data_IF_566753155632
#
_entry.id   IF_566753155632
#
_cell.length_a   1.000
_cell.length_b   1.000
_cell.length_c   1.000
_cell.angle_alpha   90.00
_cell.angle_beta   90.00
_cell.angle_gamma   90.00
#
_symmetry.space_group_name_H-M   'P 1'
#
loop_
_entity.id
_entity.type
_entity.pdbx_description
1 polymer ?
#
# COMPACT_ATOMS: atom_id res chain seq x y z
N UNK A 1 -26.27 2.62 3.72
CA UNK A 1 -25.65 2.69 5.52
C UNK A 1 -24.46 2.03 5.60
N UNK A 2 -23.07 2.47 5.53
CA UNK A 2 -21.67 2.10 5.36
C UNK A 2 -21.89 1.43 7.38
N UNK A 3 -21.67 0.54 7.59
CA UNK A 3 -21.76 -0.44 8.51
C UNK A 3 -21.50 0.14 10.21
N UNK A 4 -21.54 1.41 10.91
CA UNK A 4 -21.72 1.60 11.59
C UNK A 4 -20.82 0.74 12.89
N UNK A 5 -21.07 -0.59 12.90
CA UNK A 5 -20.56 -2.03 13.19
C UNK A 5 -19.28 -2.01 13.03
N UNK A 6 -18.80 -1.88 11.88
CA UNK A 6 -17.44 -2.42 11.57
C UNK A 6 -17.15 -1.07 11.81
N UNK A 7 -17.27 0.18 11.86
CA UNK A 7 -16.41 1.53 12.85
C UNK A 7 -15.93 1.41 13.99
N UNK A 8 -16.70 0.41 14.67
CA UNK A 8 -17.05 0.53 16.03
C UNK A 8 -15.66 -0.51 16.43
N UNK A 9 -15.96 -1.88 15.89
CA UNK A 9 -14.99 -3.09 15.67
C UNK A 9 -14.16 -2.92 15.20
N UNK A 10 -13.28 -1.93 14.62
CA UNK A 10 -12.41 -1.70 14.04
C UNK A 10 -11.48 -0.80 15.12
N UNK A 11 -12.45 0.32 15.43
CA UNK A 11 -12.12 1.45 16.90
C UNK A 11 -11.54 0.22 18.05
N UNK A 12 -12.64 -0.87 18.45
CA UNK A 12 -11.62 -1.55 19.03
C UNK A 12 -10.74 -2.10 18.97
N UNK A 13 -10.25 -2.95 17.83
CA UNK A 13 -9.02 -3.51 17.47
C UNK A 13 -8.01 -2.80 17.21
N UNK A 14 -8.05 -0.95 17.14
CA UNK A 14 -7.00 -0.47 16.99
C UNK A 14 -6.61 -0.31 18.51
N UNK A 15 -7.59 -0.13 19.47
CA UNK A 15 -7.28 0.25 20.71
C UNK A 15 -7.22 -0.72 21.61
N UNK A 16 -7.30 -1.92 21.36
CA UNK A 16 -7.54 -3.18 22.31
C UNK A 16 -7.30 -4.29 21.63
N UNK A 17 -7.03 -4.58 20.40
CA UNK A 17 -7.11 -5.57 19.86
C UNK A 17 -5.45 -6.30 19.55
N UNK A 18 -5.12 -7.53 19.69
CA UNK A 18 -4.06 -7.90 19.42
C UNK A 18 -3.36 -7.48 18.23
N UNK A 19 -1.91 -7.49 18.20
CA UNK A 19 -1.26 -7.20 17.39
C UNK A 19 -0.82 -8.21 15.88
N UNK A 20 -1.15 -9.15 16.40
CA UNK A 20 -1.46 -10.30 15.34
C UNK A 20 -2.08 -10.11 14.27
N UNK A 21 -3.67 -9.46 14.89
CA UNK A 21 -5.15 -9.69 13.91
C UNK A 21 -5.05 -8.21 13.44
N UNK A 22 -4.47 -7.34 14.55
CA UNK A 22 -4.42 -5.88 13.47
C UNK A 22 -3.17 -5.07 12.54
N UNK A 23 -2.51 -6.18 12.41
CA UNK A 23 -1.19 -6.69 11.31
C UNK A 23 -1.58 -7.13 10.09
N UNK A 24 -2.95 -8.18 10.09
CA UNK A 24 -3.07 -8.62 9.34
C UNK A 24 -3.53 -7.50 7.85
N UNK A 25 -3.48 -7.60 6.82
CA UNK A 25 -3.72 -6.51 5.82
C UNK A 25 -5.30 -5.62 5.59
N UNK A 26 -6.46 -6.89 5.89
CA UNK A 26 -7.65 -6.53 5.70
C UNK A 26 -8.02 -5.83 7.23
N UNK A 27 -7.03 -5.35 8.53
CA UNK A 27 -7.62 -4.70 9.32
C UNK A 27 -6.54 -3.58 9.30
N UNK A 28 -5.13 -3.74 9.17
CA UNK A 28 -4.15 -2.72 8.79
C UNK A 28 -4.58 -1.54 8.36
N UNK A 29 -4.73 -1.92 6.70
CA UNK A 29 -5.45 -0.60 5.64
C UNK A 29 -6.20 -0.01 6.40
N UNK A 30 -7.65 0.11 6.37
CA UNK A 30 -8.58 0.47 7.21
C UNK A 30 -8.18 1.48 8.69
N UNK A 31 -7.27 0.50 9.46
CA UNK A 31 -7.19 1.20 10.86
C UNK A 31 -5.66 2.47 10.62
N UNK A 32 -4.84 2.02 9.82
CA UNK A 32 -3.79 3.05 9.39
C UNK A 32 -4.50 4.65 8.64
N UNK A 33 -5.62 4.12 7.74
CA UNK A 33 -6.10 5.30 7.17
C UNK A 33 -7.05 6.10 8.22
N UNK A 34 -7.97 5.30 9.05
CA UNK A 34 -8.85 5.80 10.32
C UNK A 34 -8.14 6.85 11.06
N UNK A 35 -6.85 6.06 11.63
CA UNK A 35 -5.73 7.04 13.02
C UNK A 35 -5.62 7.94 11.62
N UNK A 36 -4.83 7.69 10.77
CA UNK A 36 -3.77 9.14 10.02
C UNK A 36 -5.17 10.31 9.85
N UNK A 37 -6.24 9.89 9.58
CA UNK A 37 -7.45 10.61 9.02
C UNK A 37 -7.95 11.44 10.66
N UNK A 38 -8.22 10.60 11.66
CA UNK A 38 -8.18 11.08 12.64
C UNK A 38 -7.41 12.35 13.48
N UNK A 39 -5.94 12.03 13.32
CA UNK A 39 -5.16 13.01 13.63
C UNK A 39 -4.75 14.33 12.98
N UNK A 40 -5.09 14.15 11.63
CA UNK A 40 -5.25 15.05 10.57
C UNK A 40 -6.37 15.94 11.00
N UNK A 41 -7.46 15.26 11.14
CA UNK A 41 -8.71 16.20 11.87
C UNK A 41 -8.16 17.07 13.06
N UNK A 42 -7.72 16.02 13.94
CA UNK A 42 -7.72 16.56 15.34
C UNK A 42 -6.60 18.07 15.14
N UNK A 43 -5.40 17.92 14.32
CA UNK A 43 -4.92 18.96 13.93
C UNK A 43 -5.56 20.12 12.96
N UNK A 44 -6.46 19.72 12.83
CA UNK A 44 -7.12 21.28 11.82
C UNK A 44 -8.14 21.74 13.01
N UNK A 45 -8.68 21.03 13.79
CA UNK A 45 -9.42 21.28 14.65
C UNK A 45 -8.79 22.00 15.97
N UNK A 46 -7.89 22.08 16.33
CA UNK A 46 -7.22 22.71 17.20
C UNK A 46 -6.25 23.71 16.49
N UNK A 47 -6.44 24.07 14.87
CA UNK A 47 -6.06 25.28 14.30
C UNK A 47 -3.87 24.98 14.45
N UNK A 48 -3.91 23.55 14.58
CA UNK A 48 -2.19 23.31 14.63
C UNK A 48 -1.74 23.43 13.11
N UNK A 49 -2.90 23.23 12.31
CA UNK A 49 -2.98 23.03 10.97
C UNK A 49 -3.63 23.30 10.12
N UNK A 50 -3.66 24.97 9.80
CA UNK A 50 -4.96 25.86 9.29
C UNK A 50 -5.36 25.22 7.97
N UNK A 51 -6.80 24.99 7.49
CA UNK A 51 -7.38 24.58 6.33
C UNK A 51 -6.49 25.50 5.06
N UNK A 52 -6.14 24.68 4.00
CA UNK A 52 -5.21 25.69 3.04
C UNK A 52 -3.57 25.72 3.35
N UNK A 53 -3.02 25.61 4.54
CA UNK A 53 -1.72 25.51 5.03
C UNK A 53 -0.50 24.54 4.54
N UNK A 54 -1.33 23.58 3.53
CA UNK A 54 -0.36 23.10 2.91
C UNK A 54 -0.49 22.37 1.30
N UNK A 55 0.30 22.81 0.82
CA UNK A 55 0.31 22.86 -1.05
C UNK A 55 0.19 21.79 -1.01
N UNK A 56 0.63 20.28 -0.79
CA UNK A 56 0.95 19.11 -1.42
C UNK A 56 0.62 17.95 -0.16
N UNK A 57 -0.12 16.81 -0.60
CA UNK A 57 -0.12 15.80 0.01
C UNK A 57 -0.02 14.95 -1.07
N UNK A 58 0.88 13.68 -0.16
CA UNK A 58 1.00 12.45 -0.70
C UNK A 58 0.83 11.13 0.67
N UNK A 59 1.16 10.22 0.05
CA UNK A 59 1.34 8.66 0.77
C UNK A 59 1.19 7.23 0.71
N UNK A 60 1.94 6.70 1.15
CA UNK A 60 2.99 5.51 0.62
C UNK A 60 1.59 4.60 0.58
N UNK A 61 1.20 3.81 -0.52
CA UNK A 61 0.60 2.18 -0.94
C UNK A 61 -0.95 3.06 -0.10
N UNK A 62 -1.24 2.26 0.94
CA UNK A 62 -2.83 3.02 1.42
C UNK A 62 -2.96 4.27 1.83
N UNK A 63 -1.80 4.94 2.34
CA UNK A 63 -1.67 6.08 2.79
C UNK A 63 -2.02 7.19 1.62
N UNK A 64 -2.21 7.00 -0.15
CA UNK A 64 -2.69 7.43 -0.86
C UNK A 64 -4.21 7.89 -0.69
N UNK A 65 -4.53 6.74 -0.05
CA UNK A 65 -6.10 6.83 0.40
C UNK A 65 -6.19 8.00 1.55
N UNK A 66 -5.52 8.27 2.55
CA UNK A 66 -5.13 9.08 3.06
C UNK A 66 -5.07 10.17 3.15
N UNK A 67 -4.17 10.53 1.96
CA UNK A 67 -3.82 11.57 1.47
C UNK A 67 -5.33 12.10 0.65
N UNK A 68 -5.97 11.72 -0.08
CA UNK A 68 -7.01 11.95 -0.59
C UNK A 68 -8.44 12.24 -0.08
N UNK A 69 -8.25 11.40 1.43
CA UNK A 69 -9.12 12.09 2.60
C UNK A 69 -9.19 13.67 2.49
N UNK A 70 -7.87 13.45 3.66
CA UNK A 70 -6.87 14.72 3.63
C UNK A 70 -6.90 15.85 2.67
N UNK A 71 -6.98 15.59 1.58
CA UNK A 71 -7.30 16.30 0.27
C UNK A 71 -8.58 17.23 -0.62
N UNK A 72 -9.43 16.50 0.52
CA UNK A 72 -11.29 16.48 -0.06
C UNK A 72 -11.69 15.82 -1.09
N UNK A 73 -10.13 15.41 -1.85
CA UNK A 73 -10.97 14.54 -3.10
C UNK A 73 -11.43 12.88 -2.89
N UNK A 74 -11.55 12.39 -1.58
CA UNK A 74 -12.34 11.47 -1.89
C UNK A 74 -13.46 11.02 0.31
N UNK A 75 -14.48 10.73 0.46
CA UNK A 75 -15.16 11.13 1.47
C UNK A 75 -14.54 10.07 1.98
N UNK A 76 -14.56 9.80 3.34
CA UNK A 76 -14.01 8.80 4.35
C UNK A 76 -14.52 7.76 4.38
N UNK A 77 -15.94 7.98 4.14
CA UNK A 77 -16.76 6.51 4.59
C UNK A 77 -16.11 5.79 3.00
N UNK A 78 -16.34 6.35 2.02
CA UNK A 78 -15.97 5.33 1.01
C UNK A 78 -14.34 5.08 0.63
N UNK A 79 -13.63 5.80 1.11
CA UNK A 79 -12.66 5.58 0.97
C UNK A 79 -11.91 3.99 1.87
N UNK A 80 -12.84 3.96 3.64
CA UNK A 80 -12.46 3.06 4.18
C UNK A 80 -13.39 1.87 3.85
N UNK A 81 -14.19 2.07 2.73
CA UNK A 81 -15.62 0.68 2.05
C UNK A 81 -14.27 0.32 1.26
N UNK A 82 -13.46 1.22 0.31
CA UNK A 82 -12.64 0.88 -0.88
C UNK A 82 -11.36 0.14 -0.07
N UNK A 83 -10.40 0.83 1.06
CA UNK A 83 -9.61 0.21 1.55
C UNK A 83 -10.16 -1.37 2.26
N UNK A 84 -11.49 -1.65 2.69
CA UNK A 84 -11.96 -2.56 3.42
C UNK A 84 -11.72 -3.84 2.04
N UNK A 85 -12.21 -3.58 0.88
CA UNK A 85 -12.24 -4.35 -0.16
C UNK A 85 -10.54 -4.89 -0.67
N UNK A 86 -9.75 -3.56 -0.96
CA UNK A 86 -8.47 -3.24 -1.58
C UNK A 86 -7.74 -4.88 -0.87
N UNK A 87 -8.45 -4.36 0.61
CA UNK A 87 -6.96 -5.65 1.43
C UNK A 87 -7.79 -6.70 1.00
N UNK A 88 -8.85 -6.97 0.78
CA UNK A 88 -9.51 -8.26 1.06
C UNK A 88 -8.94 -9.27 -0.33
N UNK A 89 -9.08 -8.05 -1.45
CA UNK A 89 -8.81 -8.83 -2.66
C UNK A 89 -7.22 -8.84 -2.83
N UNK A 90 -6.14 -8.09 -2.26
CA UNK A 90 -4.81 -8.41 -1.86
C UNK A 90 -4.44 -9.59 -1.28
N UNK A 91 -5.58 -9.64 0.02
CA UNK A 91 -4.83 -10.98 0.57
C UNK A 91 -5.51 -12.40 -0.05
N UNK A 92 -6.47 -12.37 -0.77
CA UNK A 92 -7.07 -12.86 -1.80
C UNK A 92 -6.55 -13.69 -2.92
N UNK A 93 -5.29 -13.07 -3.56
CA UNK A 93 -4.77 -13.04 -4.52
C UNK A 93 -4.42 -13.91 -4.69
N UNK A 94 -3.47 -14.68 -3.71
CA UNK A 94 -2.50 -15.70 -3.74
C UNK A 94 -2.74 -16.37 -2.28
N UNK A 95 -3.35 -17.55 -2.67
CA UNK A 95 -3.29 -18.90 -1.46
C UNK A 95 -2.21 -18.49 0.41
N UNK A 96 -2.43 -18.46 1.47
CA UNK A 96 -1.68 -17.85 2.08
C UNK A 96 -0.21 -18.77 2.35
N UNK A 97 1.00 -17.86 2.41
CA UNK A 97 2.12 -18.48 2.46
C UNK A 97 3.04 -19.02 1.19
N UNK A 98 1.93 -18.75 0.11
CA UNK A 98 2.59 -19.01 -1.48
C UNK A 98 3.58 -17.60 -1.99
N UNK A 99 2.62 -16.62 -1.35
CA UNK A 99 3.47 -15.08 -1.76
C UNK A 99 4.51 -14.45 -0.55
N UNK A 100 5.18 -13.82 -0.75
CA UNK A 100 5.89 -12.87 0.37
C UNK A 100 6.29 -11.33 -0.03
N UNK A 101 7.07 -10.95 0.94
CA UNK A 101 8.05 -9.28 0.67
C UNK A 101 9.18 -9.76 1.09
N UNK A 102 10.39 -8.60 0.38
CA UNK A 102 11.58 -8.82 1.31
C UNK A 102 12.06 -7.54 0.66
N UNK A 103 12.22 -6.86 1.79
CA UNK A 103 13.43 -5.81 1.93
C UNK A 103 14.86 -5.38 1.86
N UNK A 104 15.40 -4.79 1.05
CA UNK A 104 16.68 -4.91 0.54
C UNK A 104 17.47 -3.49 1.14
N UNK A 105 18.46 -3.56 1.81
CA UNK A 105 18.60 -2.29 1.90
C UNK A 105 20.62 -2.36 1.77
N UNK A 106 20.44 -1.39 1.60
CA UNK A 106 22.14 -0.35 1.29
C UNK A 106 22.25 -1.54 0.21
N UNK A 107 21.37 -1.66 -1.17
CA UNK A 107 21.56 -2.58 -2.27
C UNK A 107 21.91 -1.35 -3.59
N UNK A 108 22.56 -1.41 -4.17
CA UNK A 108 22.66 -0.44 -5.72
C UNK A 108 22.13 -1.34 -6.46
N UNK A 109 21.61 -0.51 -7.58
CA UNK A 109 20.84 -1.64 -8.55
C UNK A 109 20.89 -1.85 -9.30
N UNK A 110 22.16 -2.41 -9.47
CA UNK A 110 23.11 -3.89 -10.07
C UNK A 110 22.78 -5.21 -9.23
N UNK A 111 23.33 -4.98 -8.12
CA UNK A 111 22.89 -6.01 -7.30
C UNK A 111 21.21 -6.67 -6.83
N UNK A 112 20.57 -5.25 -6.79
CA UNK A 112 19.43 -5.66 -7.31
C UNK A 112 18.54 -6.55 -8.06
N UNK A 113 19.14 -5.90 -9.70
CA UNK A 113 18.88 -7.01 -10.80
C UNK A 113 18.70 -7.99 -11.00
N UNK A 114 20.30 -8.20 -10.55
CA UNK A 114 21.15 -9.77 -10.18
C UNK A 114 20.43 -10.17 -9.34
N UNK A 115 20.15 -9.71 -8.01
CA UNK A 115 19.31 -10.76 -7.18
C UNK A 115 17.90 -11.11 -7.63
N UNK A 116 16.74 -10.28 -8.25
CA UNK A 116 15.97 -11.02 -9.12
C UNK A 116 15.84 -11.43 -10.16
N UNK A 117 16.77 -11.35 -11.08
CA UNK A 117 17.57 -12.22 -12.26
C UNK A 117 17.71 -13.89 -11.62
N UNK A 118 18.77 -13.49 -10.67
CA UNK A 118 18.70 -14.59 -9.73
C UNK A 118 17.45 -15.42 -9.19
N UNK A 119 16.73 -15.45 -8.55
CA UNK A 119 15.72 -15.96 -7.86
C UNK A 119 14.47 -16.36 -8.69
N UNK A 120 14.25 -15.62 -10.19
CA UNK A 120 13.63 -15.56 -10.89
C UNK A 120 13.60 -17.40 -11.70
N UNK A 121 14.60 -17.56 -11.41
CA UNK A 121 14.64 -19.48 -11.80
C UNK A 121 13.89 -20.31 -10.54
N UNK A 122 13.49 -19.54 -9.30
CA UNK A 122 12.66 -20.39 -8.41
C UNK A 122 11.42 -19.56 -8.28
N UNK A 123 10.89 -19.05 -9.43
CA UNK A 123 9.72 -18.26 -8.84
C UNK A 123 9.52 -16.57 -9.63
N UNK A 124 8.50 -16.28 -9.86
CA UNK A 124 8.20 -14.93 -10.10
C UNK A 124 8.50 -13.92 -9.28
N UNK A 125 9.33 -12.91 -9.10
CA UNK A 125 9.55 -11.96 -8.21
C UNK A 125 9.53 -10.91 -9.08
N UNK A 126 9.25 -9.76 -8.18
CA UNK A 126 9.36 -8.17 -8.57
C UNK A 126 9.17 -6.87 -8.12
N UNK A 127 9.91 -6.04 -8.76
CA UNK A 127 9.92 -4.43 -7.67
C UNK A 127 8.61 -4.15 -7.31
N UNK A 128 8.74 -3.95 -6.25
CA UNK A 128 7.61 -3.65 -5.43
C UNK A 128 7.51 -2.32 -4.95
N UNK A 129 8.47 -1.92 -4.37
CA UNK A 129 8.66 -0.49 -3.78
C UNK A 129 9.85 0.35 -4.32
N UNK A 130 10.68 1.25 -4.65
CA UNK A 130 11.37 2.43 -4.35
C UNK A 130 11.23 3.06 -3.33
N UNK A 131 11.66 2.41 -2.27
CA UNK A 131 11.31 3.66 -0.99
C UNK A 131 12.30 5.14 -1.17
N UNK A 132 13.37 4.74 -1.20
CA UNK A 132 14.70 5.46 -0.97
C UNK A 132 15.80 4.87 -1.56
N UNK A 133 17.05 5.76 -1.81
CA UNK A 133 18.40 5.52 -2.53
C UNK A 133 19.08 4.09 -1.48
N UNK A 134 18.73 2.87 -2.33
CA UNK A 134 19.26 1.67 -1.28
C UNK A 134 18.28 0.93 -0.52
N UNK A 135 16.88 1.72 -0.67
CA UNK A 135 15.97 0.77 0.05
C UNK A 135 14.74 0.28 -0.51
N UNK A 136 14.77 -0.78 -1.12
CA UNK A 136 14.30 -1.19 -2.08
C UNK A 136 12.85 -2.37 -1.49
N UNK A 137 11.89 -2.65 -2.00
CA UNK A 137 11.35 -3.94 -1.51
C UNK A 137 10.73 -4.86 -3.27
N UNK A 138 10.93 -6.10 -3.02
CA UNK A 138 11.15 -7.15 -4.05
C UNK A 138 9.36 -8.10 -3.13
N UNK A 139 8.47 -8.14 -4.37
CA UNK A 139 7.32 -8.96 -4.00
C UNK A 139 7.71 -10.14 -4.78
N UNK A 140 7.09 -11.73 -4.44
CA UNK A 140 7.08 -12.66 -5.25
C UNK A 140 6.62 -13.51 -4.72
N UNK A 141 6.92 -14.74 -5.65
CA UNK A 141 6.18 -16.47 -4.86
C UNK A 141 7.41 -16.51 -3.76
N UNK A 142 6.94 -17.43 -2.76
CA UNK A 142 7.71 -17.55 -1.88
C UNK A 142 9.18 -18.20 -1.89
N UNK A 143 9.11 -19.04 -2.84
CA UNK A 143 10.60 -19.98 -3.29
C UNK A 143 11.21 -18.56 -3.67
N UNK A 144 10.98 -17.81 -4.43
CA UNK A 144 12.04 -16.76 -4.97
C UNK A 144 12.38 -16.21 -3.60
N UNK A 145 11.35 -15.49 -2.75
CA UNK A 145 11.68 -14.80 -1.72
C UNK A 145 12.75 -15.66 -1.12
N UNK A 146 12.49 -16.73 -0.33
CA UNK A 146 13.29 -17.41 0.45
C UNK A 146 14.77 -17.63 -0.67
N UNK A 147 14.70 -17.85 -1.86
CA UNK A 147 16.00 -17.86 -2.35
C UNK A 147 16.81 -16.64 -2.23
N UNK A 148 16.14 -15.27 -2.19
CA UNK A 148 16.80 -14.37 -1.68
C UNK A 148 17.23 -14.48 -0.62
N UNK A 149 16.74 -14.67 0.38
CA UNK A 149 16.81 -14.52 1.72
C UNK A 149 18.37 -15.53 2.54
N UNK A 150 17.87 -16.64 1.49
CA UNK A 150 18.77 -17.63 1.83
C UNK A 150 20.29 -17.68 1.26
N UNK A 151 20.48 -16.82 -0.17
CA UNK A 151 21.48 -16.41 -0.53
C UNK A 151 22.64 -15.04 -0.31
N UNK A 152 21.36 -14.28 0.30
CA UNK A 152 21.47 -12.83 0.28
C UNK A 152 23.28 -12.39 0.29
N UNK A 153 24.08 -13.27 0.79
CA UNK A 153 25.44 -12.90 1.01
C UNK A 153 26.53 -13.07 -0.30
N UNK A 154 26.22 -14.57 -0.51
CA UNK A 154 26.61 -14.78 -2.18
C UNK A 154 26.09 -13.66 -3.06
N UNK A 155 25.12 -12.89 -3.33
CA UNK A 155 24.20 -12.01 -4.22
C UNK A 155 24.85 -10.40 -3.56
N UNK A 156 25.69 -10.48 -2.53
CA UNK A 156 26.18 -9.15 -1.63
C UNK A 156 25.33 -8.37 -1.46
N UNK A 157 24.11 -8.66 -1.36
CA UNK A 157 23.17 -7.97 -0.28
C UNK A 157 23.32 -8.03 0.67
N UNK A 158 23.97 -6.56 1.59
CA UNK A 158 23.93 -6.18 2.83
C UNK A 158 23.52 -6.37 3.83
N UNK A 159 21.83 -6.53 3.84
CA UNK A 159 20.89 -6.85 4.38
C UNK A 159 19.35 -7.02 4.18
N UNK A 160 18.81 -8.18 4.30
CA UNK A 160 17.98 -8.78 3.20
C UNK A 160 16.74 -8.95 4.51
N UNK A 161 15.18 -8.48 4.87
CA UNK A 161 14.70 -8.80 5.71
C UNK A 161 13.32 -8.80 5.33
N UNK A 162 12.87 -10.42 5.62
CA UNK A 162 11.38 -10.75 5.34
C UNK A 162 9.94 -9.96 6.03
N UNK A 163 9.56 -9.27 4.83
CA UNK A 163 8.80 -8.96 5.49
C UNK A 163 7.04 -9.70 5.96
N UNK A 164 7.05 -9.36 7.45
CA UNK A 164 5.76 -9.83 7.70
C UNK A 164 4.40 -9.52 7.20
N UNK A 165 4.43 -10.16 6.09
CA UNK A 165 3.42 -10.00 5.13
C UNK A 165 2.50 -11.50 4.20
N UNK A 166 1.64 -11.46 3.95
CA UNK A 166 1.41 -12.74 3.40
C UNK A 166 1.13 -13.05 2.06
N UNK A 167 0.91 -12.04 1.79
CA UNK A 167 0.68 -11.74 -0.06
C UNK A 167 1.88 -10.84 -0.60
N UNK A 168 2.31 -11.17 -1.58
CA UNK A 168 3.32 -10.04 -2.53
C UNK A 168 2.41 -8.89 -3.37
N UNK A 169 2.29 -7.91 -2.54
CA UNK A 169 1.85 -6.44 -2.78
C UNK A 169 2.77 -5.91 -3.95
N UNK A 170 2.21 -5.05 -4.84
CA UNK A 170 2.56 -3.80 -5.54
C UNK A 170 3.39 -4.71 -7.10
N UNK A 171 2.63 -5.78 -7.16
CA UNK A 171 3.19 -6.69 -8.64
C UNK A 171 2.28 -6.83 -9.54
N UNK A 172 2.56 -8.20 -10.53
CA UNK A 172 1.45 -8.16 -11.58
C UNK A 172 0.81 -9.60 -10.72
N UNK A 173 1.30 -10.36 -9.82
CA UNK A 173 0.66 -11.57 -8.74
C UNK A 173 -0.90 -10.67 -8.17
N UNK A 174 -0.88 -9.10 -8.11
CA UNK A 174 -2.40 -8.86 -7.63
C UNK A 174 -2.97 -8.29 -8.64
N UNK A 175 -2.85 -8.86 -10.20
CA UNK A 175 -3.94 -8.42 -10.97
C UNK A 175 -5.48 -8.75 -10.51
N UNK A 176 -5.42 -9.59 -10.13
CA UNK A 176 -6.98 -10.07 -9.81
C UNK A 176 -7.64 -8.85 -8.80
N UNK A 177 -6.66 -8.64 -7.77
CA UNK A 177 -7.01 -7.44 -6.49
C UNK A 177 -7.27 -6.28 -7.28
N UNK A 178 -6.32 -5.77 -8.63
CA UNK A 178 -6.93 -4.54 -9.02
C UNK A 178 -7.90 -4.76 -10.24
N UNK A 179 -8.26 -5.69 -10.63
CA UNK A 179 -10.03 -5.71 -11.43
C UNK A 179 -11.03 -5.93 -10.89
N UNK A 180 -10.90 -6.12 -8.94
CA UNK A 180 -12.30 -6.49 -7.89
C UNK A 180 -12.18 -4.69 -7.57
N UNK A 181 -10.90 -3.74 -7.60
CA UNK A 181 -10.83 -2.65 -7.16
C UNK A 181 -11.54 -1.60 -7.83
N UNK A 182 -11.08 -2.27 -9.59
CA UNK A 182 -12.01 -1.45 -10.55
C UNK A 182 -13.07 -0.98 -10.36
N UNK A 183 -13.63 -2.17 -10.33
CA UNK A 183 -15.69 -2.47 -10.15
C UNK A 183 -15.83 -1.61 -9.53
N UNK A 184 -15.44 -1.32 -8.06
CA UNK A 184 -15.81 -0.86 -6.90
C UNK A 184 -15.25 0.74 -6.87
N UNK A 185 -13.76 1.09 -7.81
CA UNK A 185 -13.44 2.74 -7.77
C UNK A 185 -14.60 3.13 -9.26
N UNK A 186 -14.85 2.41 -9.78
CA UNK A 186 -16.14 3.28 -11.02
C UNK A 186 -16.92 3.23 -10.39
N UNK A 187 -17.70 3.38 -9.20
CA UNK A 187 -18.47 3.55 -8.66
C UNK A 187 -18.58 5.08 -7.73
N UNK A 188 -17.30 5.40 -7.36
CA UNK A 188 -16.90 6.64 -6.81
C UNK A 188 -16.57 7.55 -7.84
N UNK A 189 -17.51 8.65 -7.22
CA UNK A 189 -17.13 10.24 -7.69
C UNK A 189 -15.74 11.28 -6.74
N UNK A 190 -14.93 11.21 -7.66
CA UNK A 190 -13.81 12.08 -7.02
C UNK A 190 -13.77 13.56 -6.85
N UNK A 191 -13.48 14.01 -6.20
CA UNK A 191 -13.67 15.54 -6.16
C UNK A 191 -12.82 16.60 -6.47
N UNK A 192 -13.28 17.69 -6.89
CA UNK A 192 -11.59 18.52 -7.02
C UNK A 192 -11.15 18.49 -5.40
N UNK A 193 -9.43 18.74 -6.09
CA UNK A 193 -8.47 18.59 -5.03
C UNK A 193 -8.24 19.96 -4.89
N UNK A 194 -8.17 20.11 -2.83
CA UNK A 194 -7.97 21.05 -2.55
C UNK A 194 -6.03 22.10 -2.08
N UNK A 195 -5.48 20.90 -2.37
CA UNK A 195 -4.26 20.61 -2.57
C UNK A 195 -3.27 19.68 -3.87
N UNK A 196 -2.63 19.94 -4.25
CA UNK A 196 -1.76 19.06 -5.53
C UNK A 196 -1.50 17.57 -4.88
N UNK A 197 -2.00 16.63 -5.31
CA UNK A 197 -2.02 15.14 -4.86
C UNK A 197 -0.67 14.40 -5.83
N UNK A 198 0.28 14.01 -5.23
CA UNK A 198 1.04 13.16 -6.06
C UNK A 198 1.11 11.65 -5.93
N UNK A 199 1.08 10.76 -7.32
CA UNK A 199 0.64 9.68 -7.24
C UNK A 199 1.86 8.33 -6.77
N UNK A 200 1.63 7.52 -6.64
CA UNK A 200 2.80 6.68 -5.89
C UNK A 200 3.02 5.92 -7.60
N UNK A 201 2.06 5.66 -8.49
CA UNK A 201 2.46 5.11 -9.84
C UNK A 201 3.61 5.83 -10.82
N UNK A 202 3.31 6.97 -10.91
CA UNK A 202 4.14 8.47 -11.64
C UNK A 202 4.77 9.16 -10.81
N UNK A 203 5.35 8.91 -9.71
CA UNK A 203 5.70 10.21 -8.77
C UNK A 203 5.45 11.40 -8.97
N UNK A 204 4.45 11.63 -10.08
CA UNK A 204 4.14 13.42 -10.67
C UNK A 204 3.35 13.59 -10.00
N UNK A 205 2.44 14.96 -9.38
CA UNK A 205 0.88 15.34 -9.69
C UNK A 205 -0.31 14.79 -10.09
N UNK A 206 -1.28 14.37 -10.30
CA UNK A 206 -2.29 13.64 -10.72
C UNK A 206 -3.63 14.91 -10.17
N UNK A 207 -4.59 14.58 -11.14
CA UNK A 207 -5.91 15.32 -11.07
C UNK A 207 -7.05 14.12 -10.88
N UNK A 208 -8.10 14.61 -10.27
CA UNK A 208 -9.05 13.93 -9.98
C UNK A 208 -9.62 13.15 -11.43
N UNK A 209 -9.71 13.40 -12.22
CA UNK A 209 -10.01 12.55 -13.38
C UNK A 209 -8.76 11.26 -13.78
N UNK A 210 -7.54 11.75 -13.20
CA UNK A 210 -6.66 10.44 -13.55
C UNK A 210 -7.00 9.84 -12.17
N UNK A 211 -7.04 9.77 -11.35
CA UNK A 211 -6.49 9.12 -9.73
C UNK A 211 -7.42 7.82 -9.90
N UNK A 212 -8.85 7.77 -10.33
CA UNK A 212 -9.04 6.50 -10.39
C UNK A 212 -8.30 5.40 -11.11
N UNK A 213 -7.90 5.59 -12.28
CA UNK A 213 -7.14 4.69 -13.11
C UNK A 213 -5.23 4.57 -12.08
N UNK A 214 -4.87 5.42 -11.51
CA UNK A 214 -3.94 5.72 -10.58
C UNK A 214 -4.02 4.31 -9.49
N UNK A 215 -5.32 5.07 -8.74
CA UNK A 215 -5.51 3.84 -7.97
C UNK A 215 -5.35 2.12 -8.38
N UNK A 216 -6.19 1.87 -9.34
CA UNK A 216 -6.25 0.59 -10.01
C UNK A 216 -4.53 0.19 -10.59
N UNK A 217 -3.92 0.83 -11.23
CA UNK A 217 -2.59 0.57 -11.25
C UNK A 217 -1.51 0.58 -10.09
N UNK A 218 -1.67 0.78 -9.03
CA UNK A 218 -0.93 0.99 -8.01
C UNK A 218 -0.81 -0.02 -7.42
N UNK A 219 -1.87 -1.25 -7.32
CA UNK A 219 -1.87 -2.22 -6.54
C UNK A 219 -1.34 -3.31 -7.42
N UNK A 220 -0.89 -3.14 -8.92
CA UNK A 220 0.11 -3.84 -9.44
C UNK A 220 1.37 -3.33 -10.31
N UNK A 221 1.83 -2.00 -9.79
CA UNK A 221 2.56 -1.07 -9.79
C UNK A 221 4.10 -1.11 -8.75
N UNK A 222 5.26 -0.78 -9.22
CA UNK A 222 6.00 0.08 -8.37
C UNK A 222 5.81 1.45 -7.51
N UNK A 223 6.01 1.27 -6.17
CA UNK A 223 5.54 2.18 -4.99
C UNK A 223 6.51 2.78 -4.27
#
# INVERSE_FOLDING_TARGET
KFDLFYLYWKGNLIFYGNESELSETQNSQPAIMATSTAIFRALVSENLLPEGSFQAVAGHSLGEYSALVANGGIGFNDSVRLLKIRSKAMQDSMPVGTGGMIALIGCEKDIIDNAIKSASQDGKIYLANDNADGQIVLSGEINAIDFILQNAKSLNIRRAIKLPVSAPFHCELMRHAAQVLQVEINKINFNKFDADLYSNVTSMKCTENEIAQLLIDQVVSIV
#
